data_IF_551895638371
#
_entry.id   IF_551895638371
#
_cell.length_a   1.000
_cell.length_b   1.000
_cell.length_c   1.000
_cell.angle_alpha   90.00
_cell.angle_beta   90.00
_cell.angle_gamma   90.00
#
_symmetry.space_group_name_H-M   'P 1'
#
loop_
_entity.id
_entity.type
_entity.pdbx_description
1 polymer ?
#
# COMPACT_ATOMS: atom_id res chain seq x y z
N UNK A 1 10.59 -8.15 24.05
CA UNK A 1 10.17 -6.85 23.96
C UNK A 1 10.68 -6.35 26.03
N UNK A 2 11.57 -7.11 25.90
CA UNK A 2 11.86 -6.82 27.53
C UNK A 2 13.70 -6.53 27.27
N UNK A 3 14.22 -5.96 26.21
CA UNK A 3 15.20 -5.30 25.82
C UNK A 3 15.15 -3.99 26.57
N UNK A 4 16.31 -3.27 27.42
CA UNK A 4 16.20 -2.24 28.01
C UNK A 4 15.90 -1.12 26.54
N UNK A 5 16.56 -1.27 26.02
CA UNK A 5 15.96 0.52 25.11
C UNK A 5 15.02 0.61 25.02
N UNK A 6 13.89 -0.56 24.99
CA UNK A 6 12.60 -0.32 24.07
C UNK A 6 11.55 -0.36 25.78
N UNK A 7 12.58 -0.31 26.84
CA UNK A 7 11.79 0.24 28.39
C UNK A 7 10.31 1.32 28.08
N UNK A 8 10.99 1.91 27.25
CA UNK A 8 9.94 3.33 27.63
C UNK A 8 8.65 3.62 26.61
N UNK A 9 8.52 2.04 25.54
CA UNK A 9 7.59 2.21 24.99
C UNK A 9 6.40 1.19 25.58
N UNK A 10 5.29 1.73 25.23
CA UNK A 10 3.86 0.67 25.77
C UNK A 10 3.65 0.27 24.07
N UNK A 11 3.87 -0.93 24.01
CA UNK A 11 3.70 -1.87 22.99
C UNK A 11 2.31 -2.04 22.28
N UNK A 12 1.09 -2.17 23.70
CA UNK A 12 -0.14 -1.68 23.21
C UNK A 12 -0.78 -0.66 22.93
N UNK A 13 0.04 0.43 23.05
CA UNK A 13 -0.79 1.71 22.41
C UNK A 13 -0.05 2.24 21.73
N UNK A 14 1.22 1.66 21.11
CA UNK A 14 1.37 1.62 19.84
C UNK A 14 1.19 1.04 18.69
N UNK A 15 0.66 -0.71 18.85
CA UNK A 15 -0.39 -1.39 18.09
C UNK A 15 -1.57 -0.52 17.80
N UNK A 16 -2.37 0.16 18.69
CA UNK A 16 -3.61 0.71 18.25
C UNK A 16 -3.25 2.11 17.78
N UNK A 17 -2.09 2.70 17.31
CA UNK A 17 -1.50 3.75 16.72
C UNK A 17 -1.69 4.93 17.83
N UNK A 18 -1.37 5.09 18.85
CA UNK A 18 -1.90 5.88 20.01
C UNK A 18 -0.74 6.85 20.41
N UNK A 19 0.62 6.17 20.03
CA UNK A 19 1.65 6.88 19.73
C UNK A 19 1.91 7.70 18.92
N UNK A 20 2.23 8.95 19.27
CA UNK A 20 2.43 10.01 17.80
C UNK A 20 4.22 9.28 17.73
N UNK A 21 4.18 9.71 16.16
CA UNK A 21 5.44 9.11 15.77
C UNK A 21 6.27 10.43 15.88
N UNK A 22 7.49 10.09 16.16
CA UNK A 22 8.41 11.37 16.10
C UNK A 22 8.32 12.01 15.27
N UNK A 23 8.24 12.08 13.75
CA UNK A 23 8.20 13.01 12.35
C UNK A 23 6.84 12.62 11.69
N UNK A 24 6.25 13.72 11.35
CA UNK A 24 4.89 13.60 10.78
C UNK A 24 5.62 14.29 9.55
N UNK A 25 5.24 13.71 8.23
CA UNK A 25 5.53 14.25 6.99
C UNK A 25 4.30 15.12 6.91
N UNK A 26 4.91 16.40 5.99
CA UNK A 26 4.07 17.56 5.79
C UNK A 26 3.41 17.33 4.40
N UNK A 27 2.26 17.46 3.96
CA UNK A 27 1.11 17.52 2.79
C UNK A 27 0.09 18.21 2.83
N UNK A 28 0.24 18.48 1.50
CA UNK A 28 -1.49 19.12 1.10
C UNK A 28 -2.45 18.68 1.18
N UNK A 29 -2.76 17.99 0.64
CA UNK A 29 -4.47 17.02 0.35
C UNK A 29 -3.85 15.47 0.04
N UNK A 30 -4.59 14.79 -0.33
CA UNK A 30 -4.96 13.16 -0.29
C UNK A 30 -3.72 13.08 -1.31
N UNK A 31 -3.93 14.04 -2.76
CA UNK A 31 -2.72 13.64 -4.16
C UNK A 31 -1.30 14.23 -3.47
N UNK A 32 -1.34 14.55 -2.64
CA UNK A 32 0.18 15.62 -2.35
C UNK A 32 1.11 14.36 -3.06
N UNK A 33 1.97 14.39 -3.98
CA UNK A 33 3.12 13.67 -4.53
C UNK A 33 4.62 14.02 -4.18
N UNK A 34 5.05 15.36 -2.96
CA UNK A 34 5.60 16.01 -2.73
C UNK A 34 7.17 15.02 -2.33
N UNK A 35 6.58 13.92 -1.58
CA UNK A 35 7.27 12.63 -0.95
C UNK A 35 7.52 11.74 -2.13
N UNK A 36 6.82 11.47 -3.38
CA UNK A 36 7.78 10.58 -3.92
C UNK A 36 9.26 11.56 -5.11
N UNK A 37 9.61 10.65 -6.00
CA UNK A 37 10.49 10.98 -6.43
C UNK A 37 9.98 11.58 -8.21
N UNK A 38 10.02 12.52 -8.45
CA UNK A 38 9.42 13.04 -9.74
C UNK A 38 9.70 12.39 -11.22
N UNK A 39 11.06 11.46 -11.11
CA UNK A 39 11.34 10.18 -11.95
C UNK A 39 9.80 9.53 -12.03
N UNK A 40 9.38 9.32 -11.02
CA UNK A 40 7.74 8.29 -11.26
C UNK A 40 6.74 9.40 -11.44
N UNK A 41 6.52 10.42 -10.87
CA UNK A 41 5.33 11.30 -10.80
C UNK A 41 5.40 12.02 -12.43
N UNK A 42 6.47 12.56 -13.43
CA UNK A 42 6.43 12.82 -14.20
C UNK A 42 6.50 11.64 -15.36
N UNK A 43 6.10 10.80 -15.05
CA UNK A 43 6.32 9.68 -16.14
C UNK A 43 4.49 9.58 -16.43
N UNK A 44 4.33 9.03 -17.84
CA UNK A 44 2.61 9.24 -18.01
C UNK A 44 2.06 7.53 -17.06
N UNK A 45 0.48 7.98 -17.25
CA UNK A 45 0.29 7.35 -16.44
C UNK A 45 -0.80 6.40 -17.25
N UNK A 46 0.02 5.85 -17.65
CA UNK A 46 -0.57 4.46 -18.80
C UNK A 46 0.24 3.36 -18.86
N UNK A 47 -0.10 2.18 -19.26
CA UNK A 47 0.09 0.86 -18.98
C UNK A 47 0.86 0.72 -20.22
N UNK A 48 2.19 -0.07 -20.25
CA UNK A 48 2.65 0.03 -21.33
C UNK A 48 1.96 -1.41 -21.90
N UNK A 49 2.15 -0.89 -23.57
CA UNK A 49 1.77 -1.56 -24.42
C UNK A 49 1.94 -3.58 -24.30
N UNK A 50 1.24 -4.24 -24.26
CA UNK A 50 1.45 -4.99 -24.59
C UNK A 50 1.79 -6.30 -25.80
N UNK A 51 2.72 -7.30 -25.28
CA UNK A 51 3.16 -8.18 -26.75
C UNK A 51 2.85 -9.41 -26.48
N UNK A 52 2.05 -9.79 -27.72
CA UNK A 52 1.05 -10.89 -27.91
C UNK A 52 1.74 -11.95 -28.32
N UNK A 53 3.08 -11.72 -28.48
CA UNK A 53 4.00 -13.12 -28.67
C UNK A 53 4.37 -13.68 -26.89
N UNK A 54 4.62 -12.50 -26.38
CA UNK A 54 5.49 -12.98 -24.90
C UNK A 54 4.11 -13.44 -24.16
N UNK A 55 2.94 -12.93 -24.25
CA UNK A 55 1.66 -13.06 -23.46
C UNK A 55 1.15 -14.70 -23.62
N UNK A 56 1.06 -15.06 -25.34
CA UNK A 56 1.27 -16.23 -25.42
C UNK A 56 1.85 -17.53 -25.20
N UNK A 57 2.95 -16.82 -24.57
CA UNK A 57 3.87 -17.94 -23.95
C UNK A 57 3.93 -18.07 -22.07
N UNK A 58 2.86 -17.81 -21.87
CA UNK A 58 2.95 -17.75 -19.85
C UNK A 58 2.05 -18.35 -19.78
N UNK A 59 2.14 -19.53 -18.83
CA UNK A 59 1.29 -20.20 -18.50
C UNK A 59 0.21 -19.65 -17.41
N UNK A 60 -0.80 -19.98 -17.97
CA UNK A 60 -2.09 -18.93 -17.12
C UNK A 60 -2.22 -20.21 -15.90
N UNK A 61 -1.89 -20.89 -15.90
CA UNK A 61 -2.38 -21.97 -14.56
C UNK A 61 -1.82 -21.52 -13.30
N UNK A 62 -0.43 -20.75 -13.73
CA UNK A 62 0.19 -20.18 -12.32
C UNK A 62 -0.55 -19.48 -11.92
N UNK A 63 -1.30 -18.89 -12.69
CA UNK A 63 -2.02 -17.37 -11.95
C UNK A 63 -3.23 -17.66 -11.49
N UNK A 64 -3.85 -18.99 -11.25
CA UNK A 64 -5.25 -19.87 -10.77
C UNK A 64 -5.26 -19.04 -9.09
N UNK A 65 -6.46 -18.56 -8.67
CA UNK A 65 -6.71 -18.38 -7.39
C UNK A 65 -6.07 -16.72 -6.80
N UNK A 66 -5.41 -15.95 -8.19
CA UNK A 66 -4.98 -14.93 -7.83
C UNK A 66 -5.52 -14.19 -7.59
N UNK A 67 -7.24 -14.05 -7.54
CA UNK A 67 -7.94 -12.92 -7.78
C UNK A 67 -8.59 -13.15 -6.08
N UNK A 68 -8.58 -11.63 -5.56
CA UNK A 68 -8.73 -11.51 -4.21
C UNK A 68 -9.39 -10.09 -3.92
N UNK A 69 -10.56 -10.35 -3.34
CA UNK A 69 -11.44 -8.68 -2.65
C UNK A 69 -11.15 -8.92 -1.27
N UNK A 70 -10.96 -7.85 -0.85
CA UNK A 70 -11.09 -8.28 0.98
C UNK A 70 -12.23 -7.84 1.14
N UNK A 71 -12.80 -8.96 1.63
CA UNK A 71 -13.99 -8.85 2.84
C UNK A 71 -14.84 -7.92 3.58
N UNK A 72 -14.05 -7.70 4.25
CA UNK A 72 -14.18 -6.33 5.42
C UNK A 72 -14.54 -4.73 4.12
N UNK A 73 -13.49 -4.70 3.43
CA UNK A 73 -13.78 -3.70 2.56
C UNK A 73 -15.34 -3.31 1.67
N UNK A 74 -16.05 -4.40 1.52
CA UNK A 74 -17.28 -5.07 0.77
C UNK A 74 -18.33 -4.68 1.71
N UNK A 75 -18.46 -5.22 2.93
CA UNK A 75 -19.07 -5.32 4.45
C UNK A 75 -19.09 -3.48 4.54
N UNK A 76 -18.07 -2.63 4.33
CA UNK A 76 -18.13 -0.88 4.92
C UNK A 76 -18.63 0.00 3.84
N UNK A 77 -19.24 -0.36 2.39
CA UNK A 77 -19.99 0.29 1.80
C UNK A 77 -21.81 0.10 2.06
N UNK A 78 -22.40 1.22 2.62
CA UNK A 78 -23.64 1.82 3.13
C UNK A 78 -24.50 0.99 1.66
N UNK A 79 -25.62 0.48 1.53
CA UNK A 79 -26.07 0.31 0.53
C UNK A 79 -26.45 1.61 -0.05
N UNK A 80 -26.81 1.71 -1.33
CA UNK A 80 -27.07 3.10 -2.13
C UNK A 80 -28.10 3.14 -1.91
#
# INVERSE_FOLDING_TARGET
MNHSFFRPIDWVALEQKQVAPPYRPSYTDDYDLTHFDPTFTDEPVVFTPDNPEKIAKIDQTEFEGFEYVNPLLMSLEEPV
#
